data_IF_801655584827
#
_entry.id   IF_801655584827
#
_cell.length_a   1.000
_cell.length_b   1.000
_cell.length_c   1.000
_cell.angle_alpha   90.00
_cell.angle_beta   90.00
_cell.angle_gamma   90.00
#
_symmetry.space_group_name_H-M   'P 1'
#
loop_
_entity.id
_entity.type
_entity.pdbx_description
1 polymer ?
#
# COMPACT_ATOMS: atom_id res chain seq x y z
N UNK A 1 34.91 26.71 -4.46
CA UNK A 1 34.19 25.84 -4.01
C UNK A 1 33.35 26.64 -2.74
N UNK A 2 31.42 26.28 -3.32
CA UNK A 2 30.66 27.21 -2.75
C UNK A 2 30.05 26.06 -1.95
N UNK A 3 30.31 25.58 -0.55
CA UNK A 3 29.80 24.93 0.20
C UNK A 3 28.23 25.55 0.53
N UNK A 4 27.41 25.25 0.06
CA UNK A 4 25.96 25.58 0.51
C UNK A 4 25.55 25.11 1.10
N UNK A 5 25.10 26.12 2.59
CA UNK A 5 24.47 25.70 3.90
C UNK A 5 23.18 25.33 3.55
N UNK A 6 23.07 24.29 4.03
CA UNK A 6 21.55 23.32 3.87
C UNK A 6 21.04 23.97 5.15
N UNK A 7 20.01 24.63 5.43
CA UNK A 7 19.51 25.25 6.60
C UNK A 7 18.79 24.18 7.36
N UNK A 8 18.56 24.21 8.35
CA UNK A 8 18.04 22.74 9.49
C UNK A 8 16.45 22.53 8.66
N UNK A 9 16.07 23.87 8.43
CA UNK A 9 14.12 23.99 7.90
C UNK A 9 14.02 23.41 6.45
N UNK A 10 15.44 23.24 5.83
CA UNK A 10 15.26 22.61 4.41
C UNK A 10 15.59 20.87 4.65
N UNK A 11 16.76 20.62 5.28
CA UNK A 11 16.93 19.33 5.66
C UNK A 11 15.65 18.36 6.48
N UNK A 12 14.60 19.13 7.49
CA UNK A 12 13.53 18.90 7.38
C UNK A 12 12.52 19.06 6.76
N UNK A 13 12.28 19.66 6.06
CA UNK A 13 11.40 19.38 5.08
C UNK A 13 11.76 17.89 3.89
N UNK A 14 12.67 18.08 3.48
CA UNK A 14 13.24 17.08 2.89
C UNK A 14 13.23 15.43 3.59
N UNK A 15 13.57 15.57 4.81
CA UNK A 15 13.24 14.64 5.57
C UNK A 15 11.79 13.79 5.70
N UNK A 16 10.86 14.75 6.07
CA UNK A 16 9.12 14.89 6.37
C UNK A 16 8.69 13.90 4.67
N UNK A 17 9.24 14.97 3.77
CA UNK A 17 9.07 14.40 2.30
C UNK A 17 9.26 13.33 1.97
N UNK A 18 10.23 12.98 1.77
CA UNK A 18 11.05 11.55 1.72
C UNK A 18 10.31 10.07 2.51
N UNK A 19 10.27 10.58 3.71
CA UNK A 19 9.54 9.37 4.48
C UNK A 19 8.49 9.73 4.35
N UNK A 20 6.73 10.55 3.56
CA UNK A 20 6.40 10.28 2.83
C UNK A 20 6.25 10.08 1.93
N UNK A 21 7.25 10.04 0.79
CA UNK A 21 7.37 9.30 -0.49
C UNK A 21 7.21 7.63 -0.54
N UNK A 22 8.35 7.16 0.04
CA UNK A 22 8.19 5.77 0.39
C UNK A 22 6.74 4.59 0.68
N UNK A 23 5.92 5.33 1.60
CA UNK A 23 5.03 4.47 1.56
C UNK A 23 3.89 4.76 0.49
N UNK A 24 4.13 6.16 -0.28
CA UNK A 24 2.58 6.24 -1.43
C UNK A 24 3.02 5.90 -2.25
N UNK A 25 4.50 5.77 -2.95
CA UNK A 25 5.06 5.01 -3.60
C UNK A 25 4.73 3.43 -4.16
N UNK A 26 5.01 2.72 -2.62
CA UNK A 26 4.78 1.25 -2.26
C UNK A 26 3.21 1.23 -2.64
N UNK A 27 2.34 2.62 -1.78
CA UNK A 27 0.39 1.88 -2.11
C UNK A 27 0.41 1.90 -3.93
N UNK A 28 0.78 3.36 -4.31
CA UNK A 28 0.87 2.90 -6.16
C UNK A 28 1.20 1.83 -6.96
N UNK A 29 2.32 0.48 -6.57
CA UNK A 29 2.73 -0.18 -6.86
C UNK A 29 1.66 -1.12 -6.50
N UNK A 30 1.40 -1.42 -5.05
CA UNK A 30 0.24 -2.25 -4.74
C UNK A 30 -0.94 -2.51 -5.74
N UNK A 31 -1.40 -1.02 -6.56
CA UNK A 31 -2.89 -0.49 -6.57
C UNK A 31 -2.39 -0.98 -8.18
N UNK A 32 -1.04 -0.31 -8.96
CA UNK A 32 -1.15 -1.02 -10.50
C UNK A 32 -0.92 -2.59 -10.50
N UNK A 33 -0.59 -3.53 -9.68
CA UNK A 33 -0.18 -4.70 -9.36
C UNK A 33 -1.69 -6.06 -8.94
N UNK A 34 -2.43 -5.24 -8.54
CA UNK A 34 -3.71 -5.49 -7.92
C UNK A 34 -4.15 -6.56 -8.72
N UNK A 35 -4.79 -6.26 -10.12
CA UNK A 35 -5.83 -6.69 -10.86
C UNK A 35 -4.61 -8.28 -11.12
N UNK A 36 -3.18 -8.10 -11.26
CA UNK A 36 -2.63 -9.31 -11.57
C UNK A 36 -2.38 -10.31 -10.31
N UNK A 37 -2.40 -9.98 -9.39
CA UNK A 37 -2.53 -10.41 -7.92
C UNK A 37 -3.66 -11.41 -7.73
N UNK A 38 -5.17 -10.54 -7.96
CA UNK A 38 -5.83 -11.21 -7.07
C UNK A 38 -6.99 -11.43 -8.60
N UNK A 39 -6.69 -11.14 -9.66
CA UNK A 39 -7.67 -11.20 -10.92
C UNK A 39 -8.39 -10.33 -10.85
N UNK A 40 -9.10 -10.51 -12.35
CA UNK A 40 -9.97 -9.52 -12.81
C UNK A 40 -11.27 -9.41 -12.01
N UNK A 41 -11.90 -10.26 -11.75
CA UNK A 41 -13.10 -9.85 -10.62
C UNK A 41 -13.09 -9.23 -9.63
N UNK A 42 -11.92 -9.78 -8.86
CA UNK A 42 -11.84 -9.20 -7.35
C UNK A 42 -10.94 -7.40 -7.37
N UNK A 43 -10.80 -7.34 -8.67
CA UNK A 43 -10.27 -6.37 -8.99
C UNK A 43 -11.27 -4.98 -9.59
N UNK A 44 -12.26 -5.76 -10.15
CA UNK A 44 -13.22 -5.04 -10.77
C UNK A 44 -14.12 -4.54 -9.56
N UNK A 45 -14.08 -5.12 -8.57
CA UNK A 45 -15.20 -4.78 -7.48
C UNK A 45 -14.62 -4.28 -6.06
N UNK A 46 -13.17 -3.96 -6.29
CA UNK A 46 -12.46 -3.17 -5.34
C UNK A 46 -12.61 -1.88 -5.85
N UNK A 47 -12.72 -0.98 -5.43
CA UNK A 47 -13.11 0.61 -5.08
C UNK A 47 -11.88 1.42 -4.25
N UNK A 48 -11.17 0.98 -3.59
CA UNK A 48 -10.25 1.54 -2.85
C UNK A 48 -8.59 0.35 -2.63
N UNK A 49 -7.84 1.01 -2.36
CA UNK A 49 -6.78 0.05 -2.04
C UNK A 49 -5.50 1.17 -1.16
N UNK A 50 -5.69 1.20 0.02
CA UNK A 50 -4.57 2.06 0.56
C UNK A 50 -3.76 1.09 1.71
N UNK A 51 -2.30 1.61 1.50
CA UNK A 51 -1.62 1.24 2.63
C UNK A 51 -0.92 2.15 3.30
N UNK A 52 -1.54 1.71 4.61
CA UNK A 52 -1.49 2.82 6.23
C UNK A 52 -0.73 2.15 7.01
N UNK A 53 0.50 2.55 7.67
CA UNK A 53 1.19 2.50 8.59
C UNK A 53 1.57 0.40 9.19
N UNK A 54 1.60 -0.42 7.65
CA UNK A 54 1.44 -1.29 7.69
C UNK A 54 0.21 -2.17 7.67
N UNK A 55 -0.92 -1.35 7.05
CA UNK A 55 -2.44 -1.36 6.92
C UNK A 55 -2.63 -1.55 5.88
N UNK A 56 -3.17 -3.22 5.26
CA UNK A 56 -3.35 -2.68 3.71
C UNK A 56 -4.83 -2.94 3.84
N UNK A 57 -5.77 -1.57 3.80
CA UNK A 57 -7.31 -1.32 3.47
C UNK A 57 -7.50 -1.21 2.06
N UNK A 58 -8.90 -2.36 2.41
CA UNK A 58 -9.39 -2.76 0.71
C UNK A 58 -11.24 -2.41 0.98
N UNK A 59 -11.13 -1.52 -0.08
CA UNK A 59 -12.74 -1.05 0.43
C UNK A 59 -13.28 -2.28 -0.94
N UNK A 60 -14.07 -2.51 -0.92
CA UNK A 60 -15.55 -2.95 -1.54
C UNK A 60 -16.74 -2.55 -1.46
N UNK A 61 -17.71 -2.62 -2.56
CA UNK A 61 -18.89 -2.55 -2.43
C UNK A 61 -20.04 -3.99 -2.01
N UNK A 62 -19.38 -4.61 -2.94
CA UNK A 62 -20.01 -5.83 -2.71
C UNK A 62 -19.95 -6.78 -1.60
N UNK A 63 -20.53 -7.08 -1.09
CA UNK A 63 -20.85 -8.47 0.53
C UNK A 63 -20.14 -9.18 0.33
N UNK A 64 -20.86 -10.32 -0.28
CA UNK A 64 -19.92 -11.55 -1.17
C UNK A 64 -18.34 -11.56 -0.88
N UNK A 65 -17.98 -10.46 -1.68
CA UNK A 65 -16.54 -10.39 -2.03
C UNK A 65 -15.62 -9.90 -1.01
N UNK A 66 -16.11 -8.76 -0.09
CA UNK A 66 -15.66 -8.29 1.42
C UNK A 66 -15.65 -10.45 2.18
N UNK A 67 -16.40 -10.76 2.12
CA UNK A 67 -16.51 -12.29 2.93
C UNK A 67 -15.02 -12.98 2.42
N UNK A 68 -15.48 -13.25 1.44
CA UNK A 68 -14.13 -13.96 0.55
C UNK A 68 -12.72 -13.10 0.74
N UNK A 69 -12.60 -12.03 0.67
CA UNK A 69 -11.34 -10.88 1.39
C UNK A 69 -10.98 -11.55 2.47
N UNK A 70 -12.26 -11.44 3.79
CA UNK A 70 -11.79 -11.55 4.69
C UNK A 70 -11.41 -13.22 5.07
N UNK A 71 -11.82 -13.77 4.58
CA UNK A 71 -10.90 -15.57 4.46
C UNK A 71 -10.03 -15.35 4.27
N UNK A 72 -9.25 -14.44 2.77
CA UNK A 72 -8.58 -14.52 2.53
C UNK A 72 -6.74 -13.69 3.35
N UNK A 73 -7.36 -13.18 4.02
CA UNK A 73 -6.53 -11.83 4.71
C UNK A 73 -4.57 -12.32 4.21
N UNK A 74 -4.74 -13.47 4.57
CA UNK A 74 -3.28 -13.87 5.17
C UNK A 74 -2.51 -14.24 3.92
N UNK A 75 -3.53 -15.02 2.81
CA UNK A 75 -3.09 -15.07 1.60
C UNK A 75 -2.84 -13.76 0.64
N UNK A 76 -3.63 -12.72 1.25
CA UNK A 76 -3.39 -11.57 0.72
C UNK A 76 -1.93 -10.55 0.84
N UNK A 77 -1.75 -10.82 2.57
CA UNK A 77 -0.52 -10.55 3.11
C UNK A 77 1.04 -10.75 2.81
N UNK A 78 0.60 -12.27 2.24
CA UNK A 78 1.78 -13.01 1.71
C UNK A 78 1.78 -12.48 0.36
N UNK A 79 0.91 -12.17 -1.19
CA UNK A 79 1.41 -12.38 -2.28
C UNK A 79 1.88 -10.24 -2.25
N UNK A 80 0.98 -9.71 -1.37
CA UNK A 80 1.20 -8.54 -1.52
C UNK A 80 2.93 -7.98 -1.24
N UNK A 81 3.03 -8.25 -0.19
CA UNK A 81 4.79 -8.79 0.40
C UNK A 81 5.59 -9.17 -0.38
N UNK A 82 5.19 -10.11 -0.81
CA UNK A 82 5.70 -11.32 -2.13
C UNK A 82 6.21 -10.34 -3.39
N UNK A 83 5.39 -9.56 -3.54
CA UNK A 83 5.37 -8.84 -4.95
C UNK A 83 6.28 -7.26 -4.57
N UNK A 84 6.14 -6.63 -3.12
CA UNK A 84 7.06 -5.84 -2.75
C UNK A 84 8.56 -5.86 -2.71
N UNK A 85 8.95 -8.10 -2.46
CA UNK A 85 10.21 -8.16 -2.05
C UNK A 85 10.37 -7.38 -0.22
N UNK A 86 9.33 -6.54 0.24
CA UNK A 86 9.67 -6.18 1.83
C UNK A 86 8.40 -7.20 2.51
N UNK A 87 8.48 -6.97 3.94
CA UNK A 87 7.35 -7.16 4.99
C UNK A 87 6.75 -5.67 5.17
N UNK A 88 6.02 -4.75 3.93
CA UNK A 88 5.13 -3.59 4.12
C UNK A 88 3.89 -4.10 4.69
N UNK A 89 3.25 -5.19 4.23
CA UNK A 89 2.21 -5.36 4.82
C UNK A 89 1.68 -6.30 6.25
N UNK A 90 1.11 -6.18 7.18
CA UNK A 90 0.94 -6.53 8.78
C UNK A 90 -0.22 -6.75 8.89
N UNK A 91 -0.94 -6.24 8.49
CA UNK A 91 -2.62 -6.50 8.67
C UNK A 91 -3.50 -5.61 7.53
N UNK A 92 -4.52 -6.65 7.30
CA UNK A 92 -5.32 -6.18 6.33
C UNK A 92 -6.95 -6.40 6.53
N UNK A 93 -7.15 -4.83 5.99
CA UNK A 93 -8.48 -4.56 6.62
C UNK A 93 -9.85 -4.59 5.54
N UNK A 94 -10.86 -4.97 5.63
CA UNK A 94 -11.63 -4.75 4.67
C UNK A 94 -12.76 -3.77 4.97
N UNK A 95 -13.18 -3.18 4.30
CA UNK A 95 -14.38 -2.12 4.60
C UNK A 95 -15.47 -2.41 3.76
#
# INVERSE_FOLDING_TARGET
MRYGSISIGDALKDYINKSRMKPRLTEVRVQENWEQLMGKTIARYTQNIQLIDGKLIITSNVAPLKQELNYSKDKIIQLVNEMLGEVAVREVIIK
#
